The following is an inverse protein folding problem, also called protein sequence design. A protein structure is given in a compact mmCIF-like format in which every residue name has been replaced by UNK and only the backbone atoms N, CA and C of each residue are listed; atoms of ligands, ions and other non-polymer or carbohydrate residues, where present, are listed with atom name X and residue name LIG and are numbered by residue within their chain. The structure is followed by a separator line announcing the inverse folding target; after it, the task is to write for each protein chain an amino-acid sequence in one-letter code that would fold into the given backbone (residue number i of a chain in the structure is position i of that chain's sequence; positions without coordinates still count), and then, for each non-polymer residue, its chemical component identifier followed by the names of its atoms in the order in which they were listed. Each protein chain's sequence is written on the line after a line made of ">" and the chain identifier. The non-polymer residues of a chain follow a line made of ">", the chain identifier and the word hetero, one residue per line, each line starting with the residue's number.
data_IF_449242634593
#
_entry.id   IF_449242634593
#
_cell.length_a   1.000
_cell.length_b   1.000
_cell.length_c   1.000
_cell.angle_alpha   90.00
_cell.angle_beta   90.00
_cell.angle_gamma   90.00
#
_symmetry.space_group_name_H-M   'P 1'
#
loop_
_entity.id
_entity.type
_entity.pdbx_description
1 polymer ?
#
# COMPACT_ATOMS: atom_id res chain seq x y z
N UNK A 1 25.41 -55.42 -39.29
CA UNK A 1 24.67 -55.23 -38.09
C UNK A 1 25.17 -53.37 -37.53
N UNK A 2 24.48 -53.16 -37.69
CA UNK A 2 25.33 -51.25 -37.11
C UNK A 2 24.13 -50.60 -36.64
N UNK A 3 24.84 -50.68 -35.15
CA UNK A 3 24.35 -50.24 -33.90
C UNK A 3 24.28 -48.88 -33.67
N UNK A 4 22.61 -47.99 -34.14
CA UNK A 4 22.72 -46.07 -33.76
C UNK A 4 22.94 -45.92 -32.43
N UNK A 5 23.84 -45.07 -32.00
CA UNK A 5 23.96 -44.99 -30.35
C UNK A 5 22.57 -43.62 -30.42
N UNK A 6 21.78 -43.26 -30.03
CA UNK A 6 21.02 -42.19 -30.15
C UNK A 6 21.56 -41.29 -28.48
N UNK A 7 21.70 -40.29 -28.83
CA UNK A 7 22.37 -38.98 -27.78
C UNK A 7 21.59 -38.40 -27.25
N UNK A 8 20.75 -38.72 -25.86
CA UNK A 8 19.77 -37.77 -25.23
C UNK A 8 20.69 -36.90 -24.90
N UNK A 9 20.11 -35.74 -25.43
CA UNK A 9 20.45 -34.61 -24.89
C UNK A 9 19.41 -33.52 -23.49
N UNK A 10 19.71 -33.76 -22.40
CA UNK A 10 18.81 -33.41 -20.99
C UNK A 10 19.57 -31.74 -21.45
N UNK A 11 18.12 -31.37 -21.51
CA UNK A 11 18.21 -29.65 -21.61
C UNK A 11 18.26 -29.55 -20.23
N UNK A 12 18.46 -29.46 -19.50
CA UNK A 12 18.92 -28.57 -17.74
C UNK A 12 18.29 -27.22 -18.35
N UNK A 13 16.47 -26.85 -17.86
CA UNK A 13 16.33 -25.63 -17.35
C UNK A 13 16.73 -25.29 -16.29
N UNK A 14 17.47 -23.97 -16.76
CA UNK A 14 17.92 -23.12 -15.12
C UNK A 14 16.30 -22.44 -15.34
N UNK A 15 16.29 -22.60 -14.26
CA UNK A 15 15.22 -21.79 -13.72
C UNK A 15 15.76 -20.55 -12.69
N UNK A 16 15.97 -19.18 -13.06
CA UNK A 16 16.50 -18.13 -12.48
C UNK A 16 15.48 -17.88 -11.64
N UNK A 17 15.23 -17.33 -10.45
CA UNK A 17 14.43 -16.75 -9.68
C UNK A 17 13.83 -15.59 -10.04
N UNK A 18 12.73 -15.45 -10.33
CA UNK A 18 12.25 -13.92 -10.82
C UNK A 18 11.70 -13.04 -9.35
N UNK A 19 13.52 -11.84 -9.84
CA UNK A 19 13.57 -11.14 -8.83
C UNK A 19 12.02 -10.13 -8.60
N UNK A 20 11.19 -10.33 -7.67
CA UNK A 20 9.67 -9.73 -7.47
C UNK A 20 10.23 -8.89 -7.00
N UNK A 21 10.28 -7.68 -7.64
CA UNK A 21 10.47 -6.18 -7.24
C UNK A 21 9.25 -5.82 -6.35
N UNK A 22 9.41 -5.80 -4.85
CA UNK A 22 8.32 -5.30 -4.21
C UNK A 22 7.32 -4.14 -4.87
N UNK A 23 6.20 -4.24 -4.69
CA UNK A 23 5.14 -3.14 -5.23
C UNK A 23 5.18 -2.01 -3.85
N UNK A 24 5.53 -0.93 -4.89
CA UNK A 24 5.69 0.42 -3.15
C UNK A 24 4.81 1.28 -3.87
N UNK A 25 4.29 2.15 -2.53
CA UNK A 25 3.34 2.82 -2.75
C UNK A 25 3.58 4.56 -3.67
N UNK A 26 4.87 4.54 -4.28
CA UNK A 26 5.57 5.86 -5.06
C UNK A 26 4.61 6.62 -6.42
N UNK A 27 4.20 5.49 -7.10
CA UNK A 27 3.16 6.02 -8.18
C UNK A 27 1.15 6.43 -7.73
N UNK A 28 1.39 6.36 -6.64
CA UNK A 28 0.27 6.74 -5.38
C UNK A 28 0.25 7.68 -4.63
N UNK A 29 1.94 7.75 -4.29
CA UNK A 29 1.94 9.09 -3.62
C UNK A 29 0.82 10.06 -3.26
N UNK A 30 0.81 10.83 -3.84
CA UNK A 30 -0.14 12.22 -4.50
C UNK A 30 -1.65 11.62 -4.21
N UNK A 31 -1.78 10.68 -4.21
CA UNK A 31 -3.41 10.29 -3.78
C UNK A 31 -4.55 9.95 -5.09
N UNK A 32 -5.69 10.78 -4.77
CA UNK A 32 -6.26 10.38 -6.15
C UNK A 32 -7.82 9.71 -6.10
N UNK A 33 -8.37 9.34 -7.05
CA UNK A 33 -9.80 8.72 -6.72
C UNK A 33 -9.58 7.05 -6.50
N UNK A 34 -10.59 6.78 -5.86
CA UNK A 34 -10.53 5.36 -5.82
C UNK A 34 -10.61 4.32 -6.79
N UNK A 35 -10.59 4.57 -7.79
CA UNK A 35 -10.67 3.54 -9.06
C UNK A 35 -9.09 3.39 -9.45
N UNK A 36 -8.15 4.39 -8.79
CA UNK A 36 -6.88 3.92 -9.33
C UNK A 36 -6.29 3.36 -8.19
N UNK A 37 -6.59 3.32 -7.02
CA UNK A 37 -6.35 2.41 -5.94
C UNK A 37 -6.88 0.75 -5.84
N UNK A 38 -8.10 1.01 -5.67
CA UNK A 38 -8.58 -0.40 -5.80
C UNK A 38 -8.00 -1.46 -6.76
N UNK A 39 -7.75 -1.43 -7.56
CA UNK A 39 -7.21 -2.20 -8.35
C UNK A 39 -5.61 -2.53 -7.72
N UNK A 40 -5.00 -2.20 -7.10
CA UNK A 40 -3.61 -2.27 -7.23
C UNK A 40 -3.50 -2.84 -5.72
N UNK A 41 -4.55 -2.33 -4.79
CA UNK A 41 -5.20 -2.73 -3.69
C UNK A 41 -4.99 -4.28 -3.81
N UNK A 42 -6.10 -4.76 -4.59
CA UNK A 42 -6.39 -6.15 -4.92
C UNK A 42 -5.55 -7.25 -5.42
N UNK A 43 -4.69 -6.61 -6.16
CA UNK A 43 -3.61 -7.24 -7.26
C UNK A 43 -2.67 -7.53 -6.03
N UNK A 44 -2.15 -6.61 -5.12
CA UNK A 44 -1.27 -7.03 -3.93
C UNK A 44 -1.59 -8.58 -3.07
N UNK A 45 -3.07 -7.84 -2.73
CA UNK A 45 -3.81 -8.91 -1.52
C UNK A 45 -3.50 -10.39 -2.68
N UNK A 46 -3.99 -10.51 -3.87
CA UNK A 46 -3.87 -11.60 -4.60
C UNK A 46 -2.07 -11.97 -4.63
N UNK A 47 -1.55 -11.85 -4.89
CA UNK A 47 0.40 -11.64 -5.21
C UNK A 47 0.52 -12.42 -3.97
N UNK A 48 0.05 -11.44 -2.66
CA UNK A 48 0.79 -11.93 -1.06
C UNK A 48 2.14 -11.55 -0.87
N UNK A 49 2.63 -10.44 -2.07
CA UNK A 49 3.85 -10.05 -1.60
C UNK A 49 4.10 -8.88 -1.23
N UNK A 50 5.01 -8.54 -0.62
CA UNK A 50 5.48 -7.30 0.33
C UNK A 50 4.94 -5.80 -0.60
N UNK A 51 3.82 -5.14 -0.17
CA UNK A 51 3.73 -3.97 -0.36
C UNK A 51 4.02 -2.37 0.45
N UNK A 52 5.17 -2.12 0.24
CA UNK A 52 6.06 -1.16 0.97
C UNK A 52 5.47 0.96 0.79
N UNK A 53 4.96 0.70 2.06
CA UNK A 53 4.85 2.38 2.00
C UNK A 53 5.73 2.94 2.10
N UNK A 54 6.53 4.10 1.44
CA UNK A 54 7.63 4.71 1.43
C UNK A 54 7.68 6.61 1.17
N UNK A 55 8.30 7.09 1.25
CA UNK A 55 8.40 8.76 0.82
C UNK A 55 6.57 8.99 1.37
N UNK A 56 6.64 10.21 0.35
CA UNK A 56 5.12 10.70 1.08
C UNK A 56 3.61 9.90 0.05
N UNK A 57 3.09 10.01 1.35
CA UNK A 57 1.55 9.08 0.83
C UNK A 57 0.61 9.85 1.94
N UNK A 58 -0.46 10.60 0.48
CA UNK A 58 -1.81 10.88 0.88
C UNK A 58 -2.62 10.87 0.74
N UNK A 59 -3.84 11.21 1.33
CA UNK A 59 -5.22 10.77 1.00
C UNK A 59 -5.57 9.45 0.44
N UNK A 60 -5.68 8.90 -0.34
CA UNK A 60 -6.37 7.35 -0.71
C UNK A 60 -4.92 6.48 -0.48
N UNK A 61 -3.39 7.13 -0.81
CA UNK A 61 -2.13 6.50 -0.74
C UNK A 61 -2.54 5.64 0.55
N UNK A 62 -3.01 6.34 1.56
CA UNK A 62 -3.42 5.86 2.81
C UNK A 62 -4.47 4.73 3.31
N UNK A 63 -5.25 3.54 1.81
CA UNK A 63 -5.50 2.97 1.65
C UNK A 63 -4.70 1.71 1.89
N UNK A 64 -3.49 1.73 1.66
CA UNK A 64 -2.40 0.55 1.55
C UNK A 64 -2.04 0.16 2.73
N UNK A 65 -2.25 0.79 3.68
CA UNK A 65 -2.45 0.02 5.18
C UNK A 65 -3.47 -1.00 5.15
N UNK A 66 -4.27 -1.71 4.47
CA UNK A 66 -4.98 -2.31 4.62
C UNK A 66 -4.68 -3.12 4.00
N UNK A 67 -3.46 -3.50 3.07
CA UNK A 67 -3.03 -4.12 2.31
C UNK A 67 -2.11 -5.60 3.38
N UNK A 68 -3.16 -6.75 3.12
CA UNK A 68 -2.39 -7.59 4.14
C UNK A 68 -0.69 -7.98 4.45
N UNK A 69 0.22 -7.99 3.76
CA UNK A 69 1.31 -7.84 3.35
C UNK A 69 1.86 -6.31 3.34
N UNK A 70 1.36 -5.39 4.18
CA UNK A 70 2.25 -4.44 3.82
C UNK A 70 3.14 -3.94 5.25
N UNK A 71 3.95 -3.13 4.69
CA UNK A 71 4.82 -2.78 5.33
C UNK A 71 5.65 -1.17 5.58
N UNK A 72 6.14 -0.19 6.27
CA UNK A 72 6.20 0.73 6.40
C UNK A 72 7.29 1.94 6.73
N UNK A 73 7.76 2.27 5.51
CA UNK A 73 9.09 2.77 5.70
C UNK A 73 9.35 3.94 6.95
N UNK A 74 10.12 4.18 7.79
CA UNK A 74 10.16 4.63 9.11
C UNK A 74 10.58 6.24 8.66
N UNK A 75 11.15 6.27 7.27
CA UNK A 75 11.33 7.89 6.43
C UNK A 75 10.05 8.29 6.04
N UNK A 76 8.88 7.37 5.98
CA UNK A 76 7.30 7.65 5.25
C UNK A 76 6.80 8.82 6.45
N UNK A 77 6.30 9.75 5.08
CA UNK A 77 4.92 10.86 5.64
C UNK A 77 4.03 10.61 5.04
N UNK A 78 2.88 10.31 6.07
CA UNK A 78 1.45 9.54 5.64
C UNK A 78 0.41 11.12 6.24
N UNK A 79 -0.34 11.45 5.25
CA UNK A 79 -0.82 12.55 5.25
C UNK A 79 -2.68 12.11 5.19
N UNK A 80 -3.51 12.48 5.86
CA UNK A 80 -4.68 11.98 6.90
C UNK A 80 -5.81 12.91 6.38
N UNK A 81 -6.73 13.12 5.86
CA UNK A 81 -7.97 14.17 5.46
C UNK A 81 -9.06 13.18 5.28
N UNK A 82 -10.47 14.05 5.25
CA UNK A 82 -11.93 13.54 5.21
C UNK A 82 -11.68 12.83 3.58
N UNK A 83 -12.19 11.81 3.54
CA UNK A 83 -12.94 11.65 1.84
C UNK A 83 -13.56 13.01 1.41
N UNK A 84 -13.38 13.59 0.16
CA UNK A 84 -14.76 14.27 -0.45
C UNK A 84 -15.09 14.05 -1.83
N UNK A 85 -16.13 14.49 -2.37
CA UNK A 85 -17.22 14.29 -3.30
C UNK A 85 -15.99 15.24 -4.79
N UNK A 86 -16.65 15.13 -5.76
CA UNK A 86 -15.87 15.28 -7.87
C UNK A 86 -16.47 16.62 -7.58
N UNK A 87 -15.69 16.93 -8.60
CA UNK A 87 -15.93 18.47 -9.26
C UNK A 87 -16.15 19.60 -8.14
N UNK A 88 -18.12 19.87 -8.53
CA UNK A 88 -18.36 21.21 -7.54
C UNK A 88 -18.14 20.84 -6.25
N UNK A 89 -18.20 19.31 -5.80
CA UNK A 89 -18.44 19.25 -4.15
C UNK A 89 -17.09 18.22 -3.92
N UNK A 90 -15.90 19.35 -4.61
CA UNK A 90 -15.07 18.47 -4.09
C UNK A 90 -14.41 19.79 -2.64
N UNK A 91 -15.13 20.38 -2.28
CA UNK A 91 -15.27 20.90 -0.55
C UNK A 91 -15.98 20.57 0.43
N UNK A 92 -16.49 19.36 -0.41
CA UNK A 92 -17.51 18.84 0.66
C UNK A 92 -17.05 17.24 1.22
N UNK A 93 -17.51 16.80 2.27
CA UNK A 93 -16.63 15.78 2.94
C UNK A 93 -17.94 14.93 2.27
N UNK A 94 -17.23 13.82 1.97
CA UNK A 94 -18.34 12.30 1.24
C UNK A 94 -17.91 11.39 2.89
N UNK A 95 -18.64 10.96 3.35
CA UNK A 95 -19.04 10.76 4.81
C UNK A 95 -18.50 8.69 4.04
N UNK A 96 -18.82 8.58 2.49
CA UNK A 96 -18.66 7.34 2.31
C UNK A 96 -16.90 6.64 1.95
N UNK A 97 -16.19 7.69 1.32
CA UNK A 97 -15.13 7.97 1.17
C UNK A 97 -14.29 7.71 2.61
N UNK A 98 -14.69 8.50 3.51
CA UNK A 98 -14.12 9.07 4.66
C UNK A 98 -13.92 7.40 5.39
N UNK A 99 -14.97 6.81 5.01
CA UNK A 99 -15.71 5.60 6.09
C UNK A 99 -14.25 4.41 5.48
N UNK A 100 -14.37 4.26 3.60
CA UNK A 100 -13.85 3.49 3.29
C UNK A 100 -11.97 3.76 4.03
N UNK A 101 -11.33 4.65 3.75
CA UNK A 101 -10.17 5.39 4.65
C UNK A 101 -10.00 4.55 5.98
N UNK A 102 -10.95 4.82 6.84
CA UNK A 102 -11.31 4.48 8.40
C UNK A 102 -10.91 2.80 8.40
N UNK A 103 -11.67 1.67 7.51
CA UNK A 103 -11.47 0.99 7.10
C UNK A 103 -10.67 0.00 6.73
N UNK A 104 -9.52 0.69 6.16
CA UNK A 104 -8.63 0.24 6.03
C UNK A 104 -7.38 0.21 6.84
N UNK A 105 -7.79 1.43 7.91
CA UNK A 105 -6.59 1.09 8.83
C UNK A 105 -6.53 0.17 9.82
N UNK A 106 -5.80 -0.15 10.63
CA UNK A 106 -6.36 -1.23 12.07
C UNK A 106 -6.89 -0.54 13.50
N UNK A 107 -7.28 -1.02 14.53
CA UNK A 107 -7.92 -0.12 15.20
C UNK A 107 -7.54 0.86 15.96
N UNK A 108 -5.68 0.39 16.13
CA UNK A 108 -4.90 1.54 16.80
C UNK A 108 -4.80 2.78 16.00
N UNK A 109 -4.68 3.22 15.03
CA UNK A 109 -4.71 3.88 14.12
C UNK A 109 -5.68 4.28 13.94
N UNK A 110 -6.99 3.88 13.37
CA UNK A 110 -8.01 4.35 13.44
C UNK A 110 -8.84 4.84 14.68
N UNK A 111 -8.55 4.51 15.82
CA UNK A 111 -9.02 5.03 16.80
C UNK A 111 -8.50 6.51 17.43
N UNK A 112 -7.25 6.45 17.13
CA UNK A 112 -6.30 8.03 16.88
C UNK A 112 -6.99 8.87 16.18
N UNK A 113 -7.22 8.76 14.35
CA UNK A 113 -7.25 9.31 13.74
C UNK A 113 -9.10 9.83 13.85
N UNK A 114 -9.21 9.32 14.59
CA UNK A 114 -11.04 9.65 15.11
C UNK A 114 -11.22 10.61 15.81
N UNK A 115 -10.56 10.20 17.18
CA UNK A 115 -9.98 11.47 18.32
C UNK A 115 -9.71 12.48 18.16
N UNK A 116 -8.56 12.74 17.09
CA UNK A 116 -7.48 13.70 16.71
C UNK A 116 -8.18 14.48 15.39
N UNK A 117 -9.39 13.79 15.36
CA UNK A 117 -10.30 14.80 13.95
C UNK A 117 -9.79 14.91 12.63
N UNK A 118 -8.52 13.55 12.27
CA UNK A 118 -7.71 13.74 10.80
C UNK A 118 -9.11 13.67 9.45
N UNK A 119 -9.67 12.60 10.00
CA UNK A 119 -10.73 12.58 8.75
C UNK A 119 -12.35 13.09 8.90
N UNK A 120 -12.23 14.21 10.06
CA UNK A 120 -13.22 14.83 10.21
C UNK A 120 -13.03 16.38 9.27
N UNK A 121 -11.75 16.64 8.56
CA UNK A 121 -11.53 18.16 7.75
C UNK A 121 -10.90 17.44 6.59
N UNK A 122 -10.74 18.39 5.34
CA UNK A 122 -10.06 18.21 4.54
C UNK A 122 -8.85 18.76 4.19
N UNK A 123 -8.40 19.59 5.31
CA UNK A 123 -7.10 20.23 5.59
C UNK A 123 -6.18 18.87 5.59
N UNK A 124 -5.18 18.59 5.76
CA UNK A 124 -3.93 17.44 5.82
C UNK A 124 -3.54 17.20 7.36
N UNK A 125 -3.83 16.29 7.93
CA UNK A 125 -2.99 16.04 9.36
C UNK A 125 -1.75 15.04 8.99
N UNK A 126 -0.55 15.18 9.29
CA UNK A 126 0.76 14.33 9.22
C UNK A 126 1.19 13.33 10.27
N UNK A 127 1.28 11.79 9.72
CA UNK A 127 2.07 11.21 10.78
C UNK A 127 3.26 10.53 10.26
N UNK A 128 4.27 10.52 10.65
CA UNK A 128 5.74 9.73 10.34
C UNK A 128 5.44 8.55 10.30
N UNK A 129 6.33 7.66 9.61
CA UNK A 129 6.52 6.53 8.70
C UNK A 129 7.29 5.43 10.52
N UNK A 130 7.58 6.50 11.12
CA UNK A 130 8.52 5.79 12.28
C UNK A 130 7.14 5.67 13.52
N UNK A 131 6.30 6.92 13.69
CA UNK A 131 5.00 6.66 14.39
C UNK A 131 4.24 5.49 13.98
N UNK A 132 4.03 5.32 12.63
CA UNK A 132 2.83 4.15 12.05
C UNK A 132 3.45 3.02 12.21
N UNK A 133 4.86 3.09 12.69
CA UNK A 133 5.63 1.61 13.09
C UNK A 133 5.43 1.18 14.99
N UNK A 134 6.09 2.17 15.26
CA UNK A 134 6.17 2.22 17.28
C UNK A 134 5.03 2.68 17.53
N UNK A 135 4.04 3.51 17.22
CA UNK A 135 2.71 3.55 18.16
C UNK A 135 1.43 2.70 17.15
N UNK A 136 1.53 2.59 16.35
CA UNK A 136 0.26 1.59 15.86
C UNK A 136 0.73 0.73 15.31
N UNK A 137 1.74 -0.45 15.18
CA UNK A 137 1.78 -1.50 15.45
C UNK A 137 2.17 -2.03 14.04
N UNK A 138 2.28 -1.00 12.68
CA UNK A 138 2.35 -1.41 11.43
C UNK A 138 3.68 -1.81 11.47
N UNK A 139 3.89 -3.00 10.52
CA UNK A 139 5.21 -3.73 10.36
C UNK A 139 6.52 -2.59 9.77
N UNK A 140 7.47 -2.33 10.04
CA UNK A 140 8.97 -2.19 9.72
C UNK A 140 9.21 -2.74 8.05
N UNK A 141 9.33 -1.80 7.17
CA UNK A 141 9.82 -2.48 6.01
C UNK A 141 11.08 -3.02 6.15
N UNK A 142 11.85 -4.18 5.36
CA UNK A 142 13.27 -4.40 5.74
C UNK A 142 13.74 -3.45 5.37
N UNK A 143 15.46 -3.06 5.75
CA UNK A 143 16.42 -2.64 5.04
C UNK A 143 17.16 -3.29 3.85
N UNK A 144 17.29 -2.56 3.08
CA UNK A 144 18.29 -3.40 1.84
C UNK A 144 17.19 -3.92 0.93
N UNK A 145 15.73 -3.85 0.45
CA UNK A 145 15.02 -4.08 -0.98
C UNK A 145 14.94 -2.73 -1.87
#
# INVERSE_FOLDING_TARGET
>A
MKTVAALLVVLSAVIFPAVTRADTSDRFAMGGWIEKFQPAIDQANASGELFRIRGHCQSNCTLFLGVRNVCVERGATLLFHAGHGRGPNRHVINAGSTQRMLNAYNARLRRYVTANGYLAKLEFSSISGARIIDEFGYKECPRGG
#
